data_IF_224411293892
#
_entry.id   IF_224411293892
#
_cell.length_a   1.000
_cell.length_b   1.000
_cell.length_c   1.000
_cell.angle_alpha   90.00
_cell.angle_beta   90.00
_cell.angle_gamma   90.00
#
_symmetry.space_group_name_H-M   'P 1'
#
loop_
_entity.id
_entity.type
_entity.pdbx_description
1 polymer ?
#
# COMPACT_ATOMS: atom_id res chain seq x y z
N UNK A 1 -6.05 -15.62 -6.31
CA UNK A 1 -5.38 -15.21 -7.21
C UNK A 1 -4.85 -13.55 -7.36
N UNK A 2 -3.76 -13.88 -7.22
CA UNK A 2 -3.02 -12.10 -6.69
C UNK A 2 -2.20 -11.87 -7.68
N UNK A 3 -2.53 -10.65 -8.35
CA UNK A 3 -1.42 -9.65 -9.36
C UNK A 3 -0.38 -9.43 -8.58
N UNK A 4 1.39 -9.03 -9.14
CA UNK A 4 1.93 -8.27 -8.53
C UNK A 4 1.65 -6.83 -8.47
N UNK A 5 2.03 -6.45 -7.42
CA UNK A 5 1.77 -4.81 -6.94
C UNK A 5 2.20 -4.30 -7.94
N UNK A 6 1.89 -2.98 -8.08
CA UNK A 6 2.90 -1.89 -8.86
C UNK A 6 2.42 -0.81 -8.75
N UNK A 7 3.78 0.55 -8.47
CA UNK A 7 3.98 1.66 -8.36
C UNK A 7 3.15 2.43 -9.04
N UNK A 8 3.06 3.65 -8.85
CA UNK A 8 2.78 4.96 -9.76
C UNK A 8 3.09 6.10 -8.86
N UNK A 9 3.96 6.95 -9.74
CA UNK A 9 3.10 8.46 -8.87
C UNK A 9 1.97 9.00 -9.07
N UNK A 10 1.67 9.79 -8.60
CA UNK A 10 0.11 10.03 -8.48
C UNK A 10 -0.33 11.17 -7.64
N UNK A 11 -0.79 12.61 -8.96
CA UNK A 11 -1.16 13.67 -8.46
C UNK A 11 -1.96 14.03 -7.16
N UNK A 12 -1.73 14.83 -6.41
CA UNK A 12 -2.99 14.60 -5.17
C UNK A 12 -3.85 15.72 -6.02
N UNK A 13 -5.34 15.23 -5.80
CA UNK A 13 -6.92 15.97 -6.60
C UNK A 13 -6.71 17.11 -6.46
N UNK A 14 -6.88 18.58 -7.31
CA UNK A 14 -6.97 19.78 -6.92
C UNK A 14 -8.68 19.66 -6.75
N UNK A 15 -8.52 19.98 -5.24
CA UNK A 15 -10.66 19.92 -5.00
C UNK A 15 -10.35 22.03 -5.22
N UNK A 16 -11.67 22.54 -6.02
CA UNK A 16 -11.32 23.88 -6.24
C UNK A 16 -12.28 24.68 -5.06
N UNK A 17 -11.40 25.35 -4.13
CA UNK A 17 -11.20 25.80 -2.75
C UNK A 17 -11.40 26.92 -3.46
N UNK A 18 -12.77 27.91 -3.49
CA UNK A 18 -12.68 29.62 -3.34
C UNK A 18 -11.39 30.43 -3.53
N UNK A 19 -11.63 31.30 -4.73
CA UNK A 19 -10.72 32.59 -5.02
C UNK A 19 -9.62 32.53 -4.07
N UNK A 20 -8.31 31.66 -4.10
CA UNK A 20 -7.51 31.50 -3.67
C UNK A 20 -6.40 30.61 -3.63
N UNK A 21 -5.44 31.43 -4.48
CA UNK A 21 -3.78 30.20 -4.60
C UNK A 21 -4.09 28.80 -5.35
N UNK A 22 -3.64 28.81 -6.47
CA UNK A 22 -3.35 27.39 -7.16
C UNK A 22 -2.44 26.69 -5.66
N UNK A 23 -2.85 25.92 -5.53
CA UNK A 23 -1.74 24.74 -4.60
C UNK A 23 -1.40 23.75 -6.16
N UNK A 24 -0.33 24.11 -6.25
CA UNK A 24 0.38 22.73 -7.05
C UNK A 24 0.15 21.29 -6.10
N UNK A 25 -0.43 20.61 -6.48
CA UNK A 25 -0.21 19.04 -6.50
C UNK A 25 1.27 18.48 -6.18
N UNK A 26 1.13 18.04 -5.40
CA UNK A 26 2.49 17.63 -5.30
C UNK A 26 2.00 15.89 -5.60
N UNK A 27 3.75 14.89 -5.95
CA UNK A 27 3.31 13.78 -5.73
C UNK A 27 3.88 12.71 -4.92
N UNK A 28 2.36 12.17 -4.62
CA UNK A 28 2.12 10.90 -3.88
C UNK A 28 2.73 9.87 -4.52
N UNK A 29 3.20 8.74 -3.77
CA UNK A 29 3.38 7.03 -4.18
C UNK A 29 2.51 6.32 -3.60
N UNK A 30 2.02 5.87 -4.89
CA UNK A 30 1.30 4.84 -4.54
C UNK A 30 1.53 3.66 -5.16
N UNK A 31 0.91 2.72 -3.94
CA UNK A 31 1.22 1.16 -4.55
C UNK A 31 0.21 0.11 -4.46
N UNK A 32 -0.02 -0.12 -5.46
CA UNK A 32 -1.61 -0.80 -5.61
C UNK A 32 -1.42 -2.40 -6.12
N UNK A 33 -2.47 -3.36 -5.18
CA UNK A 33 -2.76 -4.83 -5.94
C UNK A 33 -4.13 -4.94 -6.19
N UNK A 34 -4.18 -5.98 -6.88
CA UNK A 34 -5.23 -6.52 -7.27
C UNK A 34 -5.04 -7.70 -6.74
N UNK A 35 -6.11 -8.48 -5.89
CA UNK A 35 -6.56 -9.58 -5.17
C UNK A 35 -7.98 -10.08 -5.41
N UNK A 36 -7.63 -11.75 -5.75
CA UNK A 36 -8.85 -12.25 -6.18
C UNK A 36 -9.18 -13.39 -4.89
N UNK A 37 -9.62 -12.82 -3.92
CA UNK A 37 -10.03 -13.93 -2.86
C UNK A 37 -11.00 -15.42 -3.11
N UNK A 38 -10.71 -16.34 -2.58
CA UNK A 38 -11.40 -17.68 -2.49
C UNK A 38 -11.92 -18.29 -1.11
N UNK A 39 -12.70 -18.39 -0.90
CA UNK A 39 -13.03 -19.38 0.69
C UNK A 39 -13.52 -20.41 0.22
N UNK A 40 -13.68 -21.86 1.38
CA UNK A 40 -13.78 -23.15 1.30
C UNK A 40 -14.06 -23.01 2.78
N UNK A 41 -15.27 -23.53 3.47
CA UNK A 41 -16.51 -23.22 2.17
C UNK A 41 -17.36 -21.76 1.96
N UNK A 42 -17.56 -21.69 1.34
CA UNK A 42 -18.24 -20.54 0.49
C UNK A 42 -19.50 -20.06 1.43
N UNK A 43 -19.05 -18.91 1.76
CA UNK A 43 -20.21 -18.34 2.68
C UNK A 43 -21.36 -17.85 1.92
N UNK A 44 -22.72 -17.73 2.77
CA UNK A 44 -23.98 -17.54 1.79
C UNK A 44 -24.17 -16.25 1.68
N UNK A 45 -23.37 -15.06 2.05
CA UNK A 45 -23.10 -14.13 1.83
C UNK A 45 -22.31 -13.71 0.51
N UNK A 46 -21.56 -14.55 -0.14
CA UNK A 46 -20.34 -14.83 -1.15
C UNK A 46 -19.20 -13.53 -0.83
N UNK A 47 -18.88 -12.77 0.47
CA UNK A 47 -18.19 -12.33 0.99
C UNK A 47 -16.93 -12.79 2.06
N UNK A 48 -16.09 -11.77 1.98
CA UNK A 48 -15.05 -12.54 3.09
C UNK A 48 -15.29 -10.90 4.26
N UNK A 49 -15.80 -11.43 4.91
CA UNK A 49 -16.12 -10.22 6.34
C UNK A 49 -14.85 -9.74 6.60
N UNK A 50 -13.51 -10.10 6.74
CA UNK A 50 -12.56 -9.24 7.27
C UNK A 50 -11.34 -10.21 6.34
N UNK A 51 -10.25 -8.95 5.75
CA UNK A 51 -9.13 -9.66 5.08
C UNK A 51 -8.20 -8.76 6.05
N UNK A 52 -7.14 -8.59 6.04
CA UNK A 52 -6.16 -7.98 6.22
C UNK A 52 -4.88 -7.88 5.17
N UNK A 53 -4.33 -6.92 4.03
CA UNK A 53 -3.24 -6.89 3.65
C UNK A 53 -2.23 -5.91 4.14
N UNK A 54 -1.30 -6.84 4.54
CA UNK A 54 0.11 -6.47 4.89
C UNK A 54 1.22 -5.95 3.89
N UNK A 55 1.38 -5.05 3.79
CA UNK A 55 2.37 -3.86 3.02
C UNK A 55 4.02 -3.94 3.56
N UNK A 56 4.88 -3.88 2.26
CA UNK A 56 6.13 -4.55 2.71
C UNK A 56 6.89 -3.54 1.79
N UNK A 57 7.10 -2.40 2.14
CA UNK A 57 8.12 -1.26 0.55
C UNK A 57 9.48 -1.12 1.37
N UNK A 58 10.01 -1.64 0.16
CA UNK A 58 11.48 -1.35 0.76
C UNK A 58 12.17 0.23 0.05
N UNK A 59 12.89 1.06 0.37
CA UNK A 59 12.82 2.55 -0.04
C UNK A 59 14.76 2.37 0.19
N UNK A 60 15.48 3.47 -0.51
CA UNK A 60 16.93 3.53 -0.46
C UNK A 60 16.86 4.24 0.56
N UNK A 61 18.06 3.42 1.43
CA UNK A 61 18.66 4.52 3.21
C UNK A 61 19.36 5.59 2.51
N UNK A 62 19.24 6.97 2.72
CA UNK A 62 19.89 7.94 2.63
C UNK A 62 21.06 7.91 3.72
N UNK A 63 21.22 7.29 4.59
CA UNK A 63 22.30 7.01 5.39
C UNK A 63 23.46 6.35 5.09
N UNK A 64 23.46 5.12 4.91
CA UNK A 64 24.19 3.63 4.15
C UNK A 64 23.51 3.94 2.60
N UNK A 65 24.20 3.93 1.70
CA UNK A 65 23.96 3.71 0.50
C UNK A 65 24.57 2.31 0.05
N UNK A 66 23.76 1.97 -0.75
CA UNK A 66 23.54 0.31 -0.88
C UNK A 66 22.62 -0.36 0.32
N UNK A 67 21.89 0.17 0.68
CA UNK A 67 21.00 -0.29 2.02
C UNK A 67 19.82 0.29 1.60
N UNK A 68 18.79 -0.86 1.92
CA UNK A 68 17.30 0.11 2.44
C UNK A 68 16.49 -0.29 3.80
N UNK A 69 15.80 0.99 3.65
CA UNK A 69 14.61 0.78 4.58
C UNK A 69 13.25 0.54 4.49
N UNK A 70 12.57 -0.68 5.14
CA UNK A 70 11.52 -1.49 4.90
C UNK A 70 10.51 -0.61 5.79
N UNK A 71 9.47 -0.48 4.94
CA UNK A 71 7.89 0.26 5.76
C UNK A 71 7.41 -1.05 5.56
N UNK A 72 6.38 -0.72 6.41
CA UNK A 72 5.34 -2.04 7.23
C UNK A 72 4.11 -1.12 7.74
N UNK A 73 2.90 -1.82 6.77
CA UNK A 73 2.01 -1.12 7.23
C UNK A 73 0.72 -2.67 7.00
N UNK A 74 -0.53 -2.62 7.35
CA UNK A 74 -1.34 -3.56 7.94
C UNK A 74 -2.80 -2.83 7.77
N UNK A 75 -3.45 -3.37 6.46
CA UNK A 75 -4.44 -2.44 6.42
C UNK A 75 -5.73 -3.67 6.25
N UNK A 76 -6.70 -3.57 7.20
CA UNK A 76 -8.46 -4.30 7.35
C UNK A 76 -9.23 -4.24 6.05
N UNK A 77 -9.83 -4.90 5.27
CA UNK A 77 -10.44 -4.75 4.59
C UNK A 77 -11.63 -5.38 5.10
N UNK A 78 -13.19 -4.92 4.85
CA UNK A 78 -14.16 -5.80 5.09
C UNK A 78 -15.26 -5.43 3.96
N UNK A 79 -16.19 -6.81 3.82
CA UNK A 79 -16.99 -6.94 3.05
C UNK A 79 -16.46 -7.45 1.72
N UNK A 80 -15.36 -8.10 1.49
CA UNK A 80 -14.45 -8.15 0.29
C UNK A 80 -15.34 -9.55 -0.65
N UNK A 81 -15.69 -8.99 -2.34
CA UNK A 81 -16.71 -10.10 -2.67
C UNK A 81 -15.79 -11.22 -3.26
N UNK A 82 -16.12 -12.14 -3.26
CA UNK A 82 -15.22 -13.42 -3.58
C UNK A 82 -15.22 -13.84 -4.86
N UNK A 83 -14.15 -14.30 -5.34
CA UNK A 83 -13.80 -14.46 -7.43
C UNK A 83 -13.78 -13.50 -8.38
N UNK A 84 -14.04 -12.37 -7.41
CA UNK A 84 -14.08 -10.86 -8.27
C UNK A 84 -12.55 -9.97 -7.56
N UNK A 85 -12.28 -9.78 -8.53
CA UNK A 85 -11.16 -8.69 -8.51
C UNK A 85 -11.31 -7.53 -7.75
N UNK A 86 -10.12 -7.82 -6.74
CA UNK A 86 -10.33 -6.11 -5.92
C UNK A 86 -9.26 -5.51 -5.82
N UNK A 87 -9.24 -4.25 -5.86
CA UNK A 87 -7.71 -3.46 -5.73
C UNK A 87 -7.85 -3.17 -3.92
N UNK A 88 -6.91 -3.24 -3.58
CA UNK A 88 -5.94 -2.81 -2.62
C UNK A 88 -4.78 -1.88 -2.89
N UNK A 89 -4.51 -0.70 -2.03
CA UNK A 89 -3.34 -0.16 -1.81
C UNK A 89 -2.94 0.45 -0.90
N UNK A 90 -1.98 1.03 -0.83
CA UNK A 90 -1.11 2.05 0.73
C UNK A 90 -0.63 3.10 -0.30
N UNK A 91 0.21 3.69 0.45
CA UNK A 91 0.36 5.30 -0.34
C UNK A 91 1.72 5.84 1.26
N UNK A 92 2.55 6.65 -0.01
CA UNK A 92 3.69 7.20 0.87
C UNK A 92 3.32 8.97 0.97
N UNK A 93 3.30 9.80 1.39
CA UNK A 93 3.09 11.18 1.46
C UNK A 93 3.82 11.97 1.04
N UNK A 94 4.47 12.99 0.34
CA UNK A 94 5.18 13.69 -0.43
C UNK A 94 5.90 14.06 0.57
N UNK A 95 5.68 14.64 1.88
CA UNK A 95 6.67 14.84 2.95
C UNK A 95 7.47 13.61 3.46
N UNK A 96 6.54 12.49 3.46
CA UNK A 96 7.63 11.18 4.03
C UNK A 96 8.79 11.05 2.76
N UNK A 97 8.60 11.15 1.12
CA UNK A 97 9.42 10.98 0.88
C UNK A 97 10.41 11.69 0.43
N UNK A 98 10.11 13.02 1.02
CA UNK A 98 11.01 13.59 1.34
C UNK A 98 12.19 13.46 2.60
N UNK A 99 11.63 13.17 3.64
CA UNK A 99 12.18 12.66 4.74
C UNK A 99 12.83 11.12 4.44
N UNK A 100 12.17 10.68 4.15
CA UNK A 100 13.40 9.07 3.03
C UNK A 100 14.56 9.35 2.46
N UNK A 101 14.09 10.38 1.50
CA UNK A 101 15.60 10.24 0.23
C UNK A 101 16.22 12.04 0.24
N UNK A 102 15.65 12.27 1.33
CA UNK A 102 16.29 13.87 1.41
C UNK A 102 16.31 14.80 -0.18
N UNK A 103 15.45 14.17 -1.27
CA UNK A 103 14.89 14.86 -2.44
C UNK A 103 13.32 15.05 -2.52
N UNK A 104 12.57 15.74 -3.35
CA UNK A 104 11.85 16.06 -3.64
C UNK A 104 11.81 15.54 -5.64
N UNK A 105 12.22 13.76 -5.58
CA UNK A 105 11.85 12.88 -6.72
C UNK A 105 10.52 12.42 -6.85
N UNK A 106 10.17 12.16 -7.93
CA UNK A 106 9.05 11.20 -7.72
C UNK A 106 9.56 9.91 -7.49
N UNK A 107 8.53 9.51 -6.13
CA UNK A 107 8.14 8.48 -5.25
C UNK A 107 8.95 7.31 -5.48
N UNK A 108 8.56 6.97 -6.77
CA UNK A 108 8.71 5.68 -7.84
C UNK A 108 10.05 5.37 -7.31
N UNK A 109 10.92 6.29 -8.06
CA UNK A 109 12.49 6.01 -8.29
C UNK A 109 13.23 6.01 -6.84
N UNK A 110 12.71 5.94 -5.94
CA UNK A 110 13.18 5.43 -4.09
C UNK A 110 12.78 4.24 -3.63
N UNK A 111 11.69 3.51 -4.63
CA UNK A 111 11.52 2.05 -4.18
C UNK A 111 11.89 1.13 -4.81
N UNK A 112 12.57 0.27 -4.14
CA UNK A 112 13.48 -0.45 -5.04
C UNK A 112 12.51 -2.05 -4.61
N UNK A 113 11.84 -2.51 -3.77
CA UNK A 113 10.95 -3.67 -3.50
C UNK A 113 9.52 -3.26 -2.90
N UNK A 114 8.76 -3.92 -3.58
CA UNK A 114 7.72 -4.00 -3.04
C UNK A 114 6.72 -5.24 -2.86
N UNK A 115 6.08 -5.39 -1.60
CA UNK A 115 5.80 -6.67 -1.35
C UNK A 115 4.59 -6.57 -0.45
N UNK A 116 3.61 -7.67 -0.57
CA UNK A 116 2.32 -7.72 -0.03
C UNK A 116 1.74 -9.25 0.62
N UNK A 117 0.73 -9.54 1.67
CA UNK A 117 0.66 -10.63 2.37
C UNK A 117 -0.83 -10.39 2.22
N UNK A 118 -1.96 -11.18 1.65
CA UNK A 118 -3.26 -11.44 2.15
C UNK A 118 -3.36 -11.81 3.79
N UNK A 119 -4.23 -12.01 4.62
CA UNK A 119 -4.44 -12.65 5.60
C UNK A 119 -5.69 -12.46 5.79
N UNK A 120 -6.18 -13.77 6.39
CA UNK A 120 -7.81 -14.11 6.49
C UNK A 120 -7.22 -14.93 7.81
N UNK A 121 -8.24 -14.98 8.77
CA UNK A 121 -8.39 -15.58 9.94
C UNK A 121 -7.21 -15.52 10.76
N UNK A 122 -5.89 -14.85 10.54
CA UNK A 122 -4.63 -14.68 11.10
C UNK A 122 -4.06 -15.52 10.36
N UNK A 123 -4.15 -16.32 9.01
CA UNK A 123 -3.08 -17.14 8.03
C UNK A 123 -3.19 -16.03 6.71
N UNK A 124 -1.55 -16.40 6.18
CA UNK A 124 -1.36 -15.78 5.21
C UNK A 124 -2.03 -16.72 4.18
N UNK A 125 -2.87 -16.03 3.19
CA UNK A 125 -2.95 -16.80 1.85
C UNK A 125 -3.18 -16.83 1.19
N UNK A 126 -2.25 -15.65 0.82
CA UNK A 126 -1.46 -15.38 -0.49
C UNK A 126 -0.56 -14.28 -0.22
N UNK A 127 0.80 -14.29 -1.17
CA UNK A 127 1.38 -13.07 -0.96
C UNK A 127 2.32 -13.21 -2.26
N UNK A 128 2.39 -11.47 -2.55
CA UNK A 128 3.04 -11.74 -3.70
C UNK A 128 4.51 -10.14 -3.72
N UNK A 129 5.32 -10.19 -4.56
CA UNK A 129 6.20 -9.41 -4.85
C UNK A 129 6.09 -8.73 -6.36
N UNK A 130 6.72 -7.22 -6.34
CA UNK A 130 6.65 -7.06 -7.89
C UNK A 130 7.77 -7.19 -8.70
N UNK A 131 9.08 -7.36 -7.95
CA UNK A 131 10.19 -8.43 -8.83
C UNK A 131 10.01 -9.75 -8.70
N UNK A 132 9.59 -10.72 -9.65
CA UNK A 132 10.56 -12.39 -10.14
C UNK A 132 11.76 -12.50 -9.01
N UNK A 133 11.34 -13.91 -8.40
CA UNK A 133 12.13 -14.11 -7.72
C UNK A 133 12.28 -13.57 -5.74
N UNK A 134 11.81 -12.88 -5.73
CA UNK A 134 11.65 -11.93 -4.74
C UNK A 134 10.42 -11.74 -3.62
N UNK A 135 9.73 -13.28 -4.14
CA UNK A 135 8.85 -13.72 -3.22
C UNK A 135 9.16 -13.77 -1.95
N UNK A 136 8.55 -13.30 -0.77
CA UNK A 136 8.92 -13.26 0.80
C UNK A 136 10.13 -12.29 1.21
N UNK A 137 10.86 -11.24 0.32
CA UNK A 137 12.17 -10.40 0.49
C UNK A 137 11.27 -9.95 1.50
N UNK A 138 10.41 -9.76 2.51
CA UNK A 138 10.73 -8.94 3.58
C UNK A 138 10.51 -9.63 4.69
N UNK A 139 10.16 -11.33 4.81
CA UNK A 139 10.30 -11.98 5.55
C UNK A 139 11.88 -12.64 5.80
N UNK A 140 12.94 -12.22 4.39
CA UNK A 140 14.08 -12.96 4.59
C UNK A 140 15.10 -12.56 5.75
N UNK A 141 15.85 -13.06 6.00
CA UNK A 141 16.79 -12.48 7.19
C UNK A 141 18.15 -11.25 5.76
N UNK A 142 18.18 -10.62 6.11
CA UNK A 142 18.91 -9.44 5.31
C UNK A 142 20.14 -8.61 6.28
N UNK A 143 21.31 -8.17 5.71
CA UNK A 143 21.99 -7.38 6.09
C UNK A 143 21.87 -5.97 5.63
N UNK A 144 21.04 -6.32 4.63
CA UNK A 144 21.10 -4.38 3.30
C UNK A 144 20.12 -4.02 3.94
N UNK A 145 18.75 -4.85 4.67
CA UNK A 145 17.42 -4.48 4.28
C UNK A 145 17.27 -4.21 6.23
N UNK A 146 16.91 -3.08 6.41
CA UNK A 146 16.89 -2.92 7.82
C UNK A 146 14.96 -2.33 8.19
N UNK A 147 14.22 -3.01 8.92
CA UNK A 147 12.82 -2.27 9.29
C UNK A 147 12.99 -1.01 10.01
N UNK A 148 11.81 0.24 9.55
CA UNK A 148 12.11 1.60 10.25
C UNK A 148 10.53 2.10 10.25
N UNK A 149 10.56 2.61 11.09
CA UNK A 149 8.81 3.56 11.39
C UNK A 149 9.31 5.17 10.88
N UNK A 150 10.47 5.58 10.59
CA UNK A 150 10.88 7.02 10.35
C UNK A 150 10.04 7.69 9.65
N UNK A 151 8.72 6.92 8.71
CA UNK A 151 7.82 7.52 8.24
C UNK A 151 6.46 6.68 8.03
N UNK A 152 5.09 7.23 8.29
CA UNK A 152 3.96 6.07 7.60
C UNK A 152 4.08 6.07 6.24
N UNK A 153 3.24 4.32 6.31
CA UNK A 153 2.36 4.29 4.94
C UNK A 153 1.65 4.06 5.49
N UNK A 154 0.36 4.89 4.48
CA UNK A 154 -1.16 5.43 4.82
C UNK A 154 -1.87 4.91 3.60
N UNK A 155 -3.00 4.18 4.55
CA UNK A 155 -4.14 3.74 3.62
C UNK A 155 -5.10 4.76 2.91
N UNK A 156 -5.91 4.34 1.78
CA UNK A 156 -6.66 5.11 1.20
C UNK A 156 -7.34 6.55 1.77
N UNK A 157 -7.94 6.06 2.54
CA UNK A 157 -8.89 6.92 3.60
C UNK A 157 -7.94 7.82 4.15
N UNK A 158 -6.90 7.97 4.48
CA UNK A 158 -5.81 8.47 5.27
C UNK A 158 -4.86 9.54 4.30
N UNK A 159 -5.71 9.75 2.91
CA UNK A 159 -5.31 10.30 1.58
C UNK A 159 -5.97 11.44 1.13
N UNK A 160 -5.54 12.68 0.41
CA UNK A 160 -6.58 13.44 -0.38
C UNK A 160 -7.32 12.09 -1.50
N UNK A 161 -6.98 11.19 -2.06
CA UNK A 161 -7.77 10.56 -2.52
C UNK A 161 -8.74 9.78 -2.09
N UNK A 162 -9.46 9.55 -0.75
CA UNK A 162 -10.28 9.23 -0.19
C UNK A 162 -11.21 8.83 -1.04
N UNK A 163 -12.11 9.75 -1.19
CA UNK A 163 -12.91 10.15 -1.99
C UNK A 163 -13.14 9.55 -3.72
N UNK A 164 -12.01 9.52 -4.15
CA UNK A 164 -11.92 8.68 -5.40
C UNK A 164 -11.94 7.70 -5.79
N UNK A 165 -12.41 6.84 -6.96
CA UNK A 165 -12.95 5.74 -7.45
C UNK A 165 -13.30 4.88 -6.10
N UNK A 166 -14.11 5.29 -5.30
CA UNK A 166 -14.64 4.02 -3.94
C UNK A 166 -15.39 3.51 -4.30
N UNK A 167 -15.77 2.89 -5.39
CA UNK A 167 -16.50 1.75 -6.05
C UNK A 167 -14.92 0.39 -6.19
N UNK A 168 -13.70 0.76 -6.77
CA UNK A 168 -13.21 0.06 -7.54
C UNK A 168 -12.36 -0.52 -6.16
N UNK A 169 -11.75 0.01 -4.98
CA UNK A 169 -11.30 -0.56 -4.02
C UNK A 169 -11.96 -0.65 -2.91
N UNK A 170 -11.23 -1.99 -2.33
CA UNK A 170 -11.93 -2.87 -1.05
C UNK A 170 -12.62 -1.93 -0.18
N UNK A 171 -13.25 -1.85 0.47
CA UNK A 171 -14.04 -0.87 1.47
C UNK A 171 -13.07 -1.30 2.72
N UNK A 172 -12.41 -0.43 3.20
CA UNK A 172 -11.42 -0.37 4.80
C UNK A 172 -12.56 -0.03 5.30
N UNK A 173 -12.06 -0.93 6.68
CA UNK A 173 -12.73 -1.11 8.12
C UNK A 173 -12.60 0.65 8.72
N UNK A 174 -13.71 1.40 9.16
CA UNK A 174 -13.00 2.26 9.71
C UNK A 174 -12.57 2.16 11.03
N UNK A 175 -11.91 3.00 11.70
CA UNK A 175 -10.79 3.14 13.18
C UNK A 175 -12.18 3.43 13.64
N UNK A 176 -12.57 2.77 14.31
CA UNK A 176 -13.24 2.93 15.64
C UNK A 176 -12.85 3.64 16.39
N UNK A 177 -12.95 5.37 16.75
CA UNK A 177 -12.52 6.18 17.95
C UNK A 177 -13.17 5.25 19.16
N UNK A 178 -12.20 4.59 20.28
CA UNK A 178 -12.71 4.35 21.38
C UNK A 178 -13.34 5.37 21.97
#
# INVERSE_FOLDING_TARGET
MTEKPKSEDVVSPEFGVMKGKPVKGRDWLEVEARIKVDMAPEPKSKTCDSLTVKWYVAVDNPEKVGTYLKLTKEIEYVNVPLKEDVYCSAYISPASIRRLTGFERSGKRAIKLIGFEVIIDGKVVASAADKPGKENWWSAASSVIADTTAVPLLNKMETPFASLWWDRYAEIKAKTSP
#
